data_IF_905086471341
#
_entry.id   IF_905086471341
#
_cell.length_a   1.000
_cell.length_b   1.000
_cell.length_c   1.000
_cell.angle_alpha   90.00
_cell.angle_beta   90.00
_cell.angle_gamma   90.00
#
_symmetry.space_group_name_H-M   'P 1'
#
loop_
_entity.id
_entity.type
_entity.pdbx_description
1 polymer ?
#
# COMPACT_ATOMS: atom_id res chain seq x y z
N UNK A 1 15.11 0.60 -9.75
CA UNK A 1 13.99 0.79 -9.38
C UNK A 1 14.10 -0.66 -7.91
N UNK A 2 14.74 0.11 -6.99
CA UNK A 2 15.39 -0.87 -5.81
C UNK A 2 14.38 -0.84 -4.64
N UNK A 3 13.52 -0.68 -4.61
CA UNK A 3 12.40 -0.49 -3.05
C UNK A 3 11.60 -1.92 -2.99
N UNK A 4 11.66 -2.65 -3.90
CA UNK A 4 11.18 -4.20 -3.81
C UNK A 4 11.65 -5.00 -4.25
N UNK A 5 12.11 -6.03 -3.09
CA UNK A 5 12.86 -6.84 -3.09
C UNK A 5 12.19 -8.03 -3.53
N UNK A 6 12.73 -9.43 -4.30
CA UNK A 6 12.25 -10.31 -4.67
C UNK A 6 12.45 -11.35 -3.20
N UNK A 7 11.15 -11.72 -3.16
CA UNK A 7 11.89 -12.87 -1.86
C UNK A 7 11.73 -14.38 -2.61
N UNK A 8 12.28 -14.88 -2.17
CA UNK A 8 12.55 -16.83 -2.24
C UNK A 8 11.25 -17.23 -2.98
N UNK A 9 10.04 -16.80 -1.91
CA UNK A 9 8.88 -17.69 -2.33
C UNK A 9 8.13 -16.59 -3.09
N UNK A 10 8.69 -16.00 -4.18
CA UNK A 10 7.92 -15.38 -5.03
C UNK A 10 6.93 -14.17 -4.64
N UNK A 11 6.92 -13.76 -3.45
CA UNK A 11 6.59 -12.13 -3.15
C UNK A 11 7.77 -11.24 -3.31
N UNK A 12 7.39 -9.74 -3.17
CA UNK A 12 8.33 -8.92 -2.83
C UNK A 12 7.72 -8.16 -1.55
N UNK A 13 9.10 -7.61 -1.10
CA UNK A 13 9.18 -7.34 -0.32
C UNK A 13 9.81 -5.58 0.22
N UNK A 14 9.73 -4.89 0.54
CA UNK A 14 9.95 -3.16 0.59
C UNK A 14 10.55 -3.34 1.31
N UNK A 15 12.21 -2.46 0.77
CA UNK A 15 13.36 -2.00 1.33
C UNK A 15 13.32 -0.35 1.43
N UNK A 16 12.54 0.14 2.79
CA UNK A 16 11.82 1.02 3.07
C UNK A 16 13.28 2.12 3.16
N UNK A 17 14.46 1.95 3.36
CA UNK A 17 15.83 2.63 3.49
C UNK A 17 16.15 3.32 2.00
N UNK A 18 15.62 2.52 1.38
CA UNK A 18 15.27 3.06 -0.43
C UNK A 18 13.75 4.13 -0.29
N UNK A 19 12.65 3.51 0.37
CA UNK A 19 11.58 4.04 -0.49
C UNK A 19 11.67 5.98 0.48
N UNK A 20 11.06 6.78 -0.61
CA UNK A 20 11.27 8.08 -0.21
C UNK A 20 9.52 8.66 -0.33
N UNK A 21 9.13 8.17 -0.16
CA UNK A 21 7.52 7.84 0.36
C UNK A 21 6.78 8.71 -0.84
N UNK A 22 7.38 8.55 -2.15
CA UNK A 22 6.49 9.34 -3.13
C UNK A 22 4.96 8.86 -3.91
N UNK A 23 4.39 7.78 -3.40
CA UNK A 23 3.27 7.17 -3.67
C UNK A 23 3.15 6.86 -5.14
N UNK A 24 3.73 6.98 -5.92
CA UNK A 24 3.73 6.28 -7.17
C UNK A 24 3.56 4.99 -7.58
N UNK A 25 4.06 3.86 -6.38
CA UNK A 25 3.86 2.64 -6.24
C UNK A 25 2.44 2.18 -6.12
N UNK A 26 1.57 2.87 -5.08
CA UNK A 26 0.28 3.18 -4.71
C UNK A 26 -0.61 3.24 -6.00
N UNK A 27 -0.30 4.43 -6.71
CA UNK A 27 -0.99 5.11 -7.64
C UNK A 27 -1.38 3.96 -9.11
N UNK A 28 0.21 3.72 -9.24
CA UNK A 28 0.08 2.52 -10.82
C UNK A 28 -0.10 1.46 -10.23
N UNK A 29 -0.18 0.68 -9.01
CA UNK A 29 -0.82 -0.43 -8.69
C UNK A 29 -2.45 -1.02 -8.92
N UNK A 30 -2.41 -1.67 -10.09
CA UNK A 30 -3.75 -2.32 -10.84
C UNK A 30 -4.28 -2.66 -9.54
N UNK A 31 -4.01 -3.39 -8.86
CA UNK A 31 -5.17 -4.40 -7.64
C UNK A 31 -5.13 -3.21 -6.83
N UNK A 32 -6.53 -3.16 -6.08
CA UNK A 32 -6.80 -2.69 -5.33
C UNK A 32 -6.23 -2.71 -3.68
N UNK A 33 -6.14 -1.92 -3.38
CA UNK A 33 -5.37 -1.97 -2.03
C UNK A 33 -4.25 -2.68 -1.80
N UNK A 34 -3.33 -3.39 -2.44
CA UNK A 34 -2.08 -3.97 -2.32
C UNK A 34 -0.90 -2.92 -2.13
N UNK A 35 -1.55 -2.09 -2.59
CA UNK A 35 -0.43 -0.73 -2.19
C UNK A 35 -0.68 0.06 -2.04
N UNK A 36 -0.65 0.40 -0.67
CA UNK A 36 -0.98 1.81 -0.30
C UNK A 36 -0.19 3.10 0.73
N UNK A 37 -0.62 4.07 0.82
CA UNK A 37 0.21 5.27 0.98
C UNK A 37 -0.63 5.17 2.81
N UNK A 38 0.44 5.55 3.37
CA UNK A 38 -0.24 5.63 4.98
C UNK A 38 0.56 6.70 5.79
N UNK A 39 0.27 6.82 6.80
CA UNK A 39 0.76 7.91 7.54
C UNK A 39 2.28 7.37 8.54
N UNK A 40 3.43 7.64 8.33
CA UNK A 40 4.49 7.38 9.07
C UNK A 40 4.73 7.19 10.26
N UNK A 41 4.09 8.47 10.80
CA UNK A 41 4.22 8.45 11.99
C UNK A 41 3.13 7.46 13.28
N UNK A 42 2.23 6.74 12.03
CA UNK A 42 1.31 5.40 13.01
C UNK A 42 2.52 4.00 13.22
N UNK A 43 3.46 4.25 12.76
CA UNK A 43 4.10 3.35 12.72
C UNK A 43 5.72 3.57 13.49
N UNK A 44 6.11 2.46 14.24
CA UNK A 44 7.25 2.37 15.23
C UNK A 44 8.64 2.10 14.84
N UNK A 45 8.26 1.37 13.64
CA UNK A 45 9.73 0.74 12.89
C UNK A 45 9.28 0.68 11.57
N UNK A 46 10.36 0.26 11.06
CA UNK A 46 10.79 0.05 9.37
C UNK A 46 11.28 -1.82 9.12
N UNK A 47 10.37 -2.27 9.83
CA UNK A 47 10.73 -3.43 10.07
C UNK A 47 10.54 -4.60 8.68
N UNK A 48 10.70 -5.04 8.18
CA UNK A 48 10.06 -6.10 6.70
C UNK A 48 9.10 -6.61 6.87
N UNK A 49 7.90 -5.97 6.45
CA UNK A 49 6.29 -6.29 6.10
C UNK A 49 5.88 -7.61 5.61
N UNK A 50 6.70 -8.27 5.31
CA UNK A 50 7.19 -9.40 4.36
C UNK A 50 7.52 -10.59 5.87
N UNK A 51 8.47 -10.39 6.81
CA UNK A 51 9.05 -11.16 7.38
C UNK A 51 7.66 -11.10 8.90
N UNK A 52 7.29 -9.87 9.03
CA UNK A 52 5.63 -9.72 9.70
C UNK A 52 4.84 -10.88 9.17
N UNK A 53 4.65 -10.56 8.21
CA UNK A 53 3.35 -11.41 7.65
C UNK A 53 3.77 -13.09 7.30
N UNK A 54 5.00 -13.33 7.20
CA UNK A 54 5.39 -14.94 7.26
C UNK A 54 5.51 -15.46 8.38
N UNK A 55 5.33 -14.52 9.41
CA UNK A 55 5.44 -15.22 11.46
C UNK A 55 3.92 -15.46 11.58
N UNK A 56 3.10 -14.54 11.14
CA UNK A 56 1.70 -14.83 11.48
C UNK A 56 0.94 -14.06 10.38
N UNK A 57 0.57 -14.35 9.61
CA UNK A 57 -0.26 -13.40 8.52
C UNK A 57 -1.76 -13.28 8.61
N UNK A 58 -2.17 -13.70 9.86
CA UNK A 58 -3.42 -13.44 10.44
C UNK A 58 -3.46 -12.29 11.40
N UNK A 59 -2.06 -12.81 11.94
CA UNK A 59 -2.13 -11.10 13.13
C UNK A 59 -1.85 -9.87 12.31
N UNK A 60 -0.77 -9.70 11.52
CA UNK A 60 -0.36 -9.14 10.57
C UNK A 60 -1.53 -8.59 9.86
N UNK A 61 -2.31 -9.20 9.26
CA UNK A 61 -3.33 -8.33 8.49
C UNK A 61 -4.28 -8.12 9.63
N UNK A 62 -4.61 -8.30 10.60
CA UNK A 62 -5.75 -7.36 11.95
C UNK A 62 -4.61 -6.46 12.39
N UNK A 63 -3.40 -5.80 12.13
CA UNK A 63 -2.63 -5.42 12.98
C UNK A 63 -2.47 -4.17 11.81
N UNK A 64 -1.96 -4.51 10.18
CA UNK A 64 -1.83 -3.72 9.36
C UNK A 64 -3.23 -3.09 8.80
N UNK A 65 -4.39 -3.72 9.27
CA UNK A 65 -5.91 -3.08 8.51
C UNK A 65 -6.10 -1.97 10.01
N UNK A 66 -5.49 -2.61 11.13
CA UNK A 66 -6.09 -1.29 12.09
C UNK A 66 -5.26 -0.19 12.27
N UNK A 67 -3.98 -0.11 11.61
CA UNK A 67 -2.82 1.09 11.04
C UNK A 67 -3.45 1.80 9.75
N UNK A 68 -3.39 0.96 9.02
CA UNK A 68 -3.91 1.73 7.51
C UNK A 68 -5.31 2.35 7.70
N UNK A 69 -5.43 2.01 8.22
CA UNK A 69 -7.24 2.79 8.87
C UNK A 69 -8.25 2.54 7.58
N UNK A 70 -9.26 3.55 7.76
CA UNK A 70 -10.31 3.57 6.30
C UNK A 70 -10.38 4.95 5.28
N UNK A 71 -9.32 5.37 5.03
CA UNK A 71 -9.25 6.58 4.58
C UNK A 71 -7.66 6.79 3.83
N UNK A 72 -7.69 6.75 2.80
CA UNK A 72 -6.60 6.82 1.51
C UNK A 72 -6.42 9.19 0.91
N UNK A 73 -5.62 9.08 1.64
CA UNK A 73 -4.82 10.69 1.18
C UNK A 73 -3.77 10.78 0.14
N UNK A 74 -4.73 11.55 -0.97
CA UNK A 74 -3.64 11.65 -2.07
C UNK A 74 -3.64 13.36 -2.62
N UNK A 75 -2.60 13.68 -3.09
CA UNK A 75 -2.10 14.97 -3.13
C UNK A 75 -1.83 15.37 -4.71
N UNK A 76 -2.96 15.05 -5.36
CA UNK A 76 -3.01 14.96 -6.99
C UNK A 76 -2.39 16.55 -7.48
N UNK A 77 -2.49 17.84 -6.46
CA UNK A 77 -2.07 18.60 -7.10
C UNK A 77 -1.14 19.66 -6.25
N UNK A 78 -0.21 20.10 -6.82
CA UNK A 78 0.67 21.49 -6.00
C UNK A 78 -0.08 22.85 -6.45
N UNK A 79 -1.29 22.90 -6.24
CA UNK A 79 -1.94 23.47 -6.88
C UNK A 79 -2.41 24.83 -5.05
N UNK A 80 -2.58 24.30 -4.00
CA UNK A 80 -3.27 24.75 -3.13
C UNK A 80 -4.61 24.35 -2.67
N UNK A 81 -4.98 23.57 -3.71
CA UNK A 81 -6.41 23.38 -3.65
C UNK A 81 -6.89 22.03 -3.01
N UNK A 82 -5.88 21.47 -1.98
CA UNK A 82 -6.42 20.01 -0.99
C UNK A 82 -5.80 19.24 -1.13
N UNK A 83 -6.18 18.34 -0.10
CA UNK A 83 -6.04 16.86 0.08
C UNK A 83 -7.15 15.84 -0.61
N UNK A 84 -7.36 14.85 -1.33
CA UNK A 84 -8.62 13.97 -1.77
C UNK A 84 -8.36 12.80 -1.15
N UNK A 85 -9.64 12.53 -0.18
CA UNK A 85 -9.52 11.75 1.07
C UNK A 85 -10.79 10.71 0.31
N UNK A 86 -10.01 9.60 -0.22
CA UNK A 86 -10.74 8.54 -0.76
C UNK A 86 -11.03 7.33 0.80
N UNK A 87 -12.21 6.71 0.27
CA UNK A 87 -12.43 5.34 1.46
C UNK A 87 -11.70 4.20 0.95
N UNK A 88 -10.84 3.46 2.04
CA UNK A 88 -10.32 2.54 1.86
C UNK A 88 -11.15 1.20 1.91
N UNK A 89 -10.58 0.31 1.48
CA UNK A 89 -11.66 -1.42 1.63
C UNK A 89 -10.79 -2.46 2.83
N UNK A 90 -10.65 -3.08 3.35
CA UNK A 90 -10.20 -4.45 3.96
C UNK A 90 -10.27 -5.41 3.03
N UNK A 91 -9.31 -5.97 2.44
CA UNK A 91 -9.20 -7.23 1.51
C UNK A 91 -9.94 -7.97 2.40
N UNK A 92 -10.49 -9.47 1.48
CA UNK A 92 -10.64 -10.86 2.35
C UNK A 92 -9.66 -11.60 1.72
N UNK A 93 -9.24 -12.09 3.26
CA UNK A 93 -8.32 -13.39 3.07
C UNK A 93 -8.11 -14.02 1.96
N UNK A 94 -7.57 -14.40 1.07
CA UNK A 94 -7.26 -15.79 0.13
C UNK A 94 -8.06 -15.89 -1.36
N UNK A 95 -8.78 -14.54 -1.24
CA UNK A 95 -9.96 -14.09 -2.57
C UNK A 95 -8.68 -13.32 -3.49
N UNK A 96 -9.01 -13.82 -4.44
CA UNK A 96 -8.78 -12.84 -5.92
C UNK A 96 -9.43 -11.62 -5.73
N UNK A 97 -9.04 -10.21 -5.77
CA UNK A 97 -9.80 -9.02 -5.58
C UNK A 97 -9.43 -8.39 -7.27
N UNK A 98 -10.76 -8.05 -7.69
CA UNK A 98 -10.93 -6.88 -8.83
C UNK A 98 -10.05 -6.37 -9.19
N UNK A 99 -8.96 -6.16 -10.04
CA UNK A 99 -8.10 -4.82 -10.62
C UNK A 99 -8.93 -3.66 -10.59
N UNK A 100 -8.64 -2.49 -10.41
CA UNK A 100 -9.24 -1.33 -10.22
C UNK A 100 -9.18 -1.25 -12.24
N UNK A 101 -10.93 -1.19 -12.58
CA UNK A 101 -10.87 -0.92 -13.88
C UNK A 101 -9.86 0.88 -14.32
N UNK A 102 -8.80 0.74 -14.95
CA UNK A 102 -8.40 1.93 -15.32
C UNK A 102 -10.10 2.46 -16.13
N UNK A 103 -10.73 3.70 -15.53
CA UNK A 103 -11.22 4.12 -16.25
C UNK A 103 -10.53 4.96 -17.87
N UNK A 104 -10.71 4.62 -19.08
CA UNK A 104 -10.12 4.36 -19.87
C UNK A 104 -9.48 5.78 -19.90
N UNK A 105 -8.26 6.02 -19.70
CA UNK A 105 -7.58 7.93 -19.86
C UNK A 105 -7.83 7.70 -21.60
N UNK A 106 -9.07 8.67 -21.60
CA UNK A 106 -9.14 9.23 -23.06
C UNK A 106 -8.23 10.03 -23.39
N UNK A 107 -7.21 9.68 -24.21
CA UNK A 107 -6.55 10.38 -24.87
C UNK A 107 -6.42 10.11 -26.56
#
# INVERSE_FOLDING_TARGET
DECFDPTTDGFYDIEYQYCVGCGKCAEVCPVKECIVMVDELQFEDDHSPWEHWKKDSKEYITWVEGKKGKERVSYPEVTGKGITITKGEVMPEGKIVPVRKTEEVEA
#
